data_IF_380471108365
#
_entry.id   IF_380471108365
#
_cell.length_a   1.000
_cell.length_b   1.000
_cell.length_c   1.000
_cell.angle_alpha   90.00
_cell.angle_beta   90.00
_cell.angle_gamma   90.00
#
_symmetry.space_group_name_H-M   'P 1'
#
loop_
_entity.id
_entity.type
_entity.pdbx_description
1 polymer ?
#
# COMPACT_ATOMS: atom_id res chain seq x y z
N UNK A 1 36.57 -15.98 -5.26
CA UNK A 1 36.74 -15.08 -6.01
C UNK A 1 35.41 -14.05 -5.29
N UNK A 2 35.05 -12.82 -4.59
CA UNK A 2 34.10 -12.25 -4.36
C UNK A 2 33.82 -11.24 -5.16
N UNK A 3 32.84 -11.04 -5.67
CA UNK A 3 32.45 -9.60 -5.60
C UNK A 3 31.01 -9.44 -6.79
N UNK A 4 29.95 -9.33 -6.22
CA UNK A 4 29.03 -8.26 -6.65
C UNK A 4 28.05 -7.76 -5.06
N UNK A 5 28.34 -6.65 -4.86
CA UNK A 5 27.73 -5.96 -3.92
C UNK A 5 26.45 -5.30 -5.04
N UNK A 6 25.45 -5.29 -4.31
CA UNK A 6 24.55 -4.19 -5.52
C UNK A 6 24.20 -3.53 -3.63
N UNK A 7 24.36 -1.84 -3.80
CA UNK A 7 24.37 -1.12 -3.23
C UNK A 7 22.80 -0.59 -3.73
N UNK A 8 21.33 -0.80 -2.75
CA UNK A 8 20.23 -0.12 -3.46
C UNK A 8 20.16 1.05 -2.57
N UNK A 9 20.44 1.91 -2.87
CA UNK A 9 20.23 3.43 -2.95
C UNK A 9 18.55 3.36 -2.60
N UNK A 10 18.51 3.73 -1.39
CA UNK A 10 17.26 4.70 -1.29
C UNK A 10 16.14 4.53 -1.90
N UNK A 11 14.95 3.34 -1.35
CA UNK A 11 13.70 3.28 -2.25
C UNK A 11 13.32 4.21 -1.19
N UNK A 12 13.42 5.00 -1.76
CA UNK A 12 12.14 6.59 -0.89
C UNK A 12 10.90 5.92 -0.72
N UNK A 13 10.10 5.14 -0.22
CA UNK A 13 8.95 5.19 0.34
C UNK A 13 8.60 6.53 0.49
N UNK A 14 6.70 7.26 -0.06
CA UNK A 14 6.39 7.99 0.45
C UNK A 14 5.76 7.88 2.00
N UNK A 15 6.35 7.87 2.52
CA UNK A 15 5.89 7.99 3.73
C UNK A 15 6.52 9.84 4.49
N UNK A 16 5.71 10.47 3.79
CA UNK A 16 6.17 11.63 4.17
C UNK A 16 5.10 12.34 4.89
N UNK A 17 5.05 12.66 6.28
CA UNK A 17 4.48 13.11 6.91
C UNK A 17 4.02 12.22 8.56
N UNK A 18 4.08 12.79 10.24
CA UNK A 18 4.15 12.27 11.23
C UNK A 18 5.42 11.10 11.29
N UNK A 19 5.98 11.46 12.59
CA UNK A 19 7.19 10.82 13.07
C UNK A 19 7.03 8.97 12.64
N UNK A 20 8.11 8.77 12.44
CA UNK A 20 8.60 7.43 11.97
C UNK A 20 8.29 6.24 13.06
N UNK A 21 7.39 6.12 13.31
CA UNK A 21 6.81 4.91 13.77
C UNK A 21 7.08 3.74 12.58
N UNK A 22 8.20 3.25 12.06
CA UNK A 22 7.82 1.94 11.59
C UNK A 22 7.21 1.20 11.22
N UNK A 23 6.14 1.43 10.61
CA UNK A 23 5.01 0.59 10.85
C UNK A 23 5.57 -0.79 10.16
N UNK A 24 4.97 -1.99 10.99
CA UNK A 24 5.97 -3.00 10.60
C UNK A 24 5.10 -3.85 9.98
N UNK A 25 5.00 -3.89 8.85
CA UNK A 25 4.02 -4.47 7.37
C UNK A 25 4.17 -6.28 7.59
N UNK A 26 3.75 -7.36 8.31
CA UNK A 26 3.48 -8.35 8.19
C UNK A 26 3.90 -9.07 6.97
N UNK A 27 4.49 -9.79 6.77
CA UNK A 27 4.54 -10.37 5.34
C UNK A 27 3.11 -11.00 4.73
N UNK A 28 2.56 -10.93 3.66
CA UNK A 28 1.69 -11.29 2.85
C UNK A 28 0.07 -10.49 3.55
N UNK A 29 0.69 -9.06 4.20
CA UNK A 29 -0.50 -7.81 4.01
C UNK A 29 0.39 -6.73 3.53
N UNK A 30 -0.78 -5.69 2.67
CA UNK A 30 -0.61 -4.30 2.11
C UNK A 30 -1.22 -3.57 2.82
N UNK A 31 -0.28 -2.49 2.85
CA UNK A 31 -1.47 -1.09 3.81
C UNK A 31 -2.41 -0.63 2.77
N UNK A 32 -3.81 -0.21 2.99
CA UNK A 32 -5.01 0.45 2.04
C UNK A 32 -5.07 1.46 2.67
N UNK A 33 -5.70 2.55 2.17
CA UNK A 33 -6.39 3.98 2.65
C UNK A 33 -7.57 3.23 2.79
N UNK A 34 -8.59 3.46 4.16
CA UNK A 34 -9.87 3.62 3.92
C UNK A 34 -10.13 5.07 3.42
N UNK A 35 -11.34 5.13 2.42
CA UNK A 35 -11.40 6.61 1.95
C UNK A 35 -12.75 7.15 3.23
N UNK A 36 -12.17 7.68 4.17
CA UNK A 36 -13.13 8.40 4.95
C UNK A 36 -13.55 9.79 4.56
N UNK A 37 -14.76 10.00 4.68
CA UNK A 37 -15.52 11.52 5.02
C UNK A 37 -15.10 12.56 4.13
N UNK A 38 -16.03 13.22 3.91
CA UNK A 38 -16.38 14.81 3.25
C UNK A 38 -16.21 15.33 4.44
N UNK A 39 -15.52 15.30 4.88
CA UNK A 39 -14.98 16.52 6.42
C UNK A 39 -14.04 17.06 6.54
N UNK A 40 -13.81 18.15 5.24
CA UNK A 40 -13.48 19.72 5.35
C UNK A 40 -12.11 19.40 6.20
N UNK A 41 -10.94 19.17 6.45
CA UNK A 41 -9.51 18.44 6.79
C UNK A 41 -8.56 17.70 6.47
N UNK A 42 -7.21 18.17 6.85
CA UNK A 42 -6.04 17.53 6.09
C UNK A 42 -6.16 16.00 6.77
N UNK A 43 -7.12 15.39 6.80
CA UNK A 43 -6.92 13.43 7.10
C UNK A 43 -6.38 12.89 6.10
N UNK A 44 -5.02 12.88 6.55
CA UNK A 44 -4.80 11.22 6.39
C UNK A 44 -5.77 10.77 6.26
N UNK A 45 -6.06 9.95 5.60
CA UNK A 45 -7.29 8.73 5.66
C UNK A 45 -6.64 7.71 6.21
N UNK A 46 -7.52 6.89 7.62
CA UNK A 46 -7.17 5.75 7.83
C UNK A 46 -6.55 4.25 7.17
N UNK A 47 -5.03 4.36 7.77
CA UNK A 47 -4.42 3.10 6.81
C UNK A 47 -4.88 1.95 7.88
N UNK A 48 -5.27 0.97 7.09
CA UNK A 48 -5.19 -0.31 7.50
C UNK A 48 -4.48 -1.68 6.90
N UNK A 49 -3.94 -2.46 7.77
CA UNK A 49 -3.38 -3.83 6.87
C UNK A 49 -3.68 -4.75 6.76
N UNK A 50 -4.26 -4.95 5.17
CA UNK A 50 -4.85 -6.05 4.18
C UNK A 50 -4.40 -7.13 4.44
N UNK A 51 -4.30 -8.46 4.53
CA UNK A 51 -4.04 -9.60 4.07
C UNK A 51 -4.20 -9.73 2.15
N UNK A 52 -3.08 -10.40 2.04
CA UNK A 52 -3.27 -9.95 0.34
C UNK A 52 -4.37 -11.49 0.13
N UNK A 53 -4.21 -12.81 0.56
CA UNK A 53 -5.41 -13.48 0.09
C UNK A 53 -6.87 -12.92 0.44
N UNK A 54 -6.78 -12.08 0.95
CA UNK A 54 -8.48 -11.99 0.94
C UNK A 54 -8.62 -11.17 -0.57
N UNK A 55 -7.54 -9.99 -1.16
CA UNK A 55 -7.78 -10.05 -2.34
C UNK A 55 -7.64 -10.81 -3.37
N UNK A 56 -7.52 -12.29 -3.39
CA UNK A 56 -7.69 -12.76 -4.28
C UNK A 56 -8.83 -13.91 -4.15
N UNK A 57 -10.16 -13.55 -3.40
CA UNK A 57 -11.28 -13.99 -3.59
C UNK A 57 -12.15 -13.41 -5.10
N UNK A 58 -12.63 -14.57 -5.57
CA UNK A 58 -12.87 -13.96 -6.78
C UNK A 58 -13.65 -13.00 -7.19
N UNK A 59 -14.40 -12.56 -6.07
CA UNK A 59 -15.66 -11.58 -5.99
C UNK A 59 -14.16 -10.25 -6.14
N UNK A 60 -13.46 -10.36 -5.48
CA UNK A 60 -12.96 -8.95 -5.13
C UNK A 60 -11.61 -8.62 -5.98
N UNK A 61 -11.25 -10.05 -6.61
CA UNK A 61 -10.25 -10.25 -7.85
C UNK A 61 -10.98 -9.46 -8.40
N UNK A 62 -12.43 -9.61 -9.36
CA UNK A 62 -13.08 -9.00 -10.06
C UNK A 62 -13.68 -7.67 -10.22
N UNK A 63 -13.45 -7.23 -8.72
CA UNK A 63 -13.40 -6.13 -8.67
C UNK A 63 -12.69 -5.09 -9.27
N UNK A 64 -11.12 -5.69 -8.73
CA UNK A 64 -9.58 -5.34 -8.09
C UNK A 64 -9.39 -5.23 -10.05
N UNK A 65 -9.90 -6.01 -11.09
CA UNK A 65 -9.86 -5.75 -12.32
C UNK A 65 -10.56 -4.98 -13.04
N UNK A 66 -11.84 -4.76 -12.67
CA UNK A 66 -12.47 -3.78 -13.39
C UNK A 66 -11.95 -2.27 -12.99
N UNK A 67 -11.73 -1.94 -11.43
CA UNK A 67 -10.54 -1.20 -11.39
C UNK A 67 -9.71 -0.53 -11.74
N UNK A 68 -8.38 -1.31 -12.06
CA UNK A 68 -7.37 -1.05 -13.06
C UNK A 68 -7.63 -0.98 -14.63
N UNK A 69 -9.15 -1.62 -15.17
CA UNK A 69 -9.34 -1.55 -16.15
C UNK A 69 -9.79 0.54 -16.29
N UNK A 70 -10.41 0.75 -15.14
CA UNK A 70 -11.25 2.15 -15.40
C UNK A 70 -10.35 3.30 -15.23
N UNK A 71 -9.33 2.98 -14.17
CA UNK A 71 -8.39 4.00 -13.39
C UNK A 71 -7.04 3.67 -13.66
N UNK A 72 -6.83 2.96 -14.33
CA UNK A 72 -5.36 1.93 -14.50
C UNK A 72 -4.45 1.52 -13.16
N UNK A 73 -3.11 1.33 -13.34
CA UNK A 73 -2.69 1.25 -12.06
C UNK A 73 -1.66 2.07 -11.90
N UNK A 74 -1.90 3.09 -10.71
CA UNK A 74 -1.46 4.26 -10.58
C UNK A 74 0.06 4.63 -10.18
#
# INVERSE_FOLDING_TARGET
>A
MMSWKRKTSSAESPFRGAEEEKVVVPRGHVPMLLAGGDDGGDHHGERVLVPVRLLSDPSVAALLDMAAQRYGYG
#
